data_IF_803485186262
#
_entry.id   IF_803485186262
#
_cell.length_a   1.000
_cell.length_b   1.000
_cell.length_c   1.000
_cell.angle_alpha   90.00
_cell.angle_beta   90.00
_cell.angle_gamma   90.00
#
_symmetry.space_group_name_H-M   'P 1'
#
loop_
_entity.id
_entity.type
_entity.pdbx_description
1 polymer ?
#
# COMPACT_ATOMS: atom_id res chain seq x y z
N UNK A 1 27.82 20.34 -27.93
CA UNK A 1 27.76 20.21 -26.41
C UNK A 1 26.74 20.67 -25.75
N UNK A 2 26.35 21.84 -26.23
CA UNK A 2 24.83 22.32 -25.61
C UNK A 2 23.81 21.62 -25.57
N UNK A 3 23.56 21.07 -27.41
CA UNK A 3 22.29 20.20 -27.47
C UNK A 3 22.46 18.59 -26.65
N UNK A 4 23.58 18.09 -26.59
CA UNK A 4 23.60 16.63 -25.98
C UNK A 4 23.63 17.02 -24.46
N UNK A 5 23.97 18.39 -23.93
CA UNK A 5 23.72 18.59 -22.11
C UNK A 5 22.09 18.61 -22.25
N UNK A 6 21.53 19.19 -23.07
CA UNK A 6 19.80 19.23 -22.80
C UNK A 6 19.00 17.64 -23.06
N UNK A 7 19.45 17.53 -24.18
CA UNK A 7 19.49 15.59 -23.80
C UNK A 7 19.54 14.87 -23.08
N UNK A 8 20.80 15.69 -22.33
CA UNK A 8 20.69 14.11 -21.21
C UNK A 8 19.67 15.04 -19.91
N UNK A 9 20.08 15.73 -19.93
CA UNK A 9 19.27 16.64 -18.96
C UNK A 9 17.44 15.84 -19.17
N UNK A 10 17.23 15.98 -20.12
CA UNK A 10 16.02 15.49 -20.19
C UNK A 10 15.65 13.84 -20.12
N UNK A 11 16.49 13.15 -20.37
CA UNK A 11 16.65 11.42 -20.20
C UNK A 11 16.77 11.59 -18.30
N UNK A 12 17.57 12.50 -17.91
CA UNK A 12 17.78 11.77 -16.04
C UNK A 12 16.31 12.49 -15.60
N UNK A 13 15.79 13.83 -16.51
CA UNK A 13 14.51 14.61 -15.87
C UNK A 13 13.16 12.82 -15.77
N UNK A 14 13.31 12.56 -17.14
CA UNK A 14 11.86 11.50 -17.16
C UNK A 14 12.48 10.19 -16.49
N UNK A 15 13.41 9.68 -16.38
CA UNK A 15 13.88 8.40 -15.57
C UNK A 15 13.24 9.19 -13.92
N UNK A 16 13.54 10.28 -13.56
CA UNK A 16 13.13 10.76 -12.02
C UNK A 16 11.44 10.92 -11.75
N UNK A 17 10.90 10.93 -13.15
CA UNK A 17 9.28 11.01 -13.15
C UNK A 17 8.39 9.62 -13.59
N UNK A 18 9.41 8.84 -13.31
CA UNK A 18 9.14 6.85 -13.68
C UNK A 18 8.84 6.54 -12.23
N UNK A 19 7.91 7.38 -11.25
CA UNK A 19 8.05 6.48 -9.92
C UNK A 19 5.94 6.52 -10.42
N UNK A 20 6.02 5.83 -10.68
CA UNK A 20 4.31 5.28 -10.79
C UNK A 20 3.74 5.17 -9.86
N UNK A 21 2.74 6.46 -9.78
CA UNK A 21 1.89 7.26 -8.26
C UNK A 21 0.90 5.96 -7.95
N UNK A 22 1.33 4.35 -8.34
CA UNK A 22 0.39 3.09 -7.76
C UNK A 22 0.87 1.96 -7.38
N UNK A 23 2.11 2.06 -7.18
CA UNK A 23 3.08 0.93 -6.83
C UNK A 23 2.89 0.23 -5.60
N UNK A 24 1.74 -0.29 -5.03
CA UNK A 24 1.13 -1.00 -3.78
C UNK A 24 2.63 -1.96 -3.05
N UNK A 25 3.00 -2.17 -2.22
CA UNK A 25 3.76 -2.96 -1.92
C UNK A 25 3.41 -4.45 -1.87
N UNK A 26 4.33 -5.23 -1.58
CA UNK A 26 4.20 -6.54 -1.59
C UNK A 26 2.65 -7.00 -1.00
N UNK A 27 1.48 -7.96 -1.86
CA UNK A 27 0.26 -8.17 -1.29
C UNK A 27 -0.55 -7.26 -0.87
N UNK A 28 -0.38 -6.13 -1.16
CA UNK A 28 -1.28 -4.96 -1.44
C UNK A 28 -1.66 -4.47 -2.60
N UNK A 29 -2.97 -3.70 -2.87
CA UNK A 29 -3.55 -3.06 -4.34
C UNK A 29 -4.39 -1.97 -3.95
N UNK A 30 -4.33 -1.09 -4.72
CA UNK A 30 -4.69 0.41 -4.60
C UNK A 30 -6.45 0.23 -4.78
N UNK A 31 -7.13 0.68 -3.85
CA UNK A 31 -8.68 0.64 -3.87
C UNK A 31 -8.93 1.43 -2.83
N UNK A 32 -10.61 1.42 -2.52
CA UNK A 32 -10.94 1.72 -1.11
C UNK A 32 -11.03 0.25 -0.03
N UNK A 33 -10.90 1.09 1.36
CA UNK A 33 -11.09 -0.47 2.42
C UNK A 33 -11.93 0.20 3.20
N UNK A 34 -12.94 -0.30 3.84
CA UNK A 34 -13.78 -0.03 5.28
C UNK A 34 -12.58 0.28 6.11
N UNK A 35 -13.47 0.09 7.68
CA UNK A 35 -12.80 0.95 8.30
C UNK A 35 -12.31 -0.44 9.71
N UNK A 36 -13.20 -1.76 9.61
CA UNK A 36 -12.62 -2.98 9.70
C UNK A 36 -12.20 -3.93 8.79
N UNK A 37 -10.31 -3.54 8.82
CA UNK A 37 -9.56 -4.49 7.75
C UNK A 37 -9.22 -5.65 8.93
N UNK A 38 -9.48 -6.87 7.76
CA UNK A 38 -8.84 -8.43 8.68
C UNK A 38 -7.48 -7.75 8.86
N UNK A 39 -7.27 -8.54 9.99
CA UNK A 39 -5.73 -8.28 10.82
C UNK A 39 -5.76 -9.83 11.69
N UNK A 40 -4.24 -9.78 12.16
CA UNK A 40 -3.91 -11.16 12.82
C UNK A 40 -4.60 -10.84 14.33
N UNK A 41 -5.18 -9.79 14.48
CA UNK A 41 -5.90 -9.40 15.94
C UNK A 41 -6.73 -10.43 15.79
N UNK A 42 -7.02 -11.37 17.09
CA UNK A 42 -7.78 -12.60 17.62
C UNK A 42 -9.51 -11.83 17.66
N UNK A 43 -9.53 -10.95 18.54
CA UNK A 43 -10.62 -10.28 19.25
C UNK A 43 -10.52 -8.60 18.70
N UNK A 44 -10.60 -8.43 17.25
CA UNK A 44 -11.26 -7.19 17.08
C UNK A 44 -12.40 -6.64 17.71
N UNK A 45 -11.75 -4.97 18.49
CA UNK A 45 -13.46 -3.68 18.80
C UNK A 45 -14.29 -4.53 17.32
N UNK A 46 -15.69 -4.69 18.15
CA UNK A 46 -17.04 -4.64 17.72
C UNK A 46 -17.52 -3.59 16.65
N UNK A 47 -16.88 -2.62 17.41
CA UNK A 47 -17.26 -0.70 16.27
C UNK A 47 -15.70 -0.35 15.75
N UNK A 48 -15.79 -0.14 14.47
CA UNK A 48 -15.23 1.18 14.26
C UNK A 48 -15.95 2.15 13.73
N UNK A 49 -14.91 3.38 13.56
CA UNK A 49 -15.17 4.33 13.05
C UNK A 49 -15.79 4.35 12.02
N UNK A 50 -17.11 4.52 11.56
CA UNK A 50 -17.30 5.00 9.91
C UNK A 50 -16.14 5.87 9.49
N UNK A 51 -15.64 5.79 8.04
CA UNK A 51 -14.91 6.16 7.37
C UNK A 51 -14.65 5.79 5.83
N UNK A 52 -14.43 6.16 4.91
CA UNK A 52 -14.54 6.00 3.84
C UNK A 52 -12.88 6.41 3.01
N UNK A 53 -12.20 5.35 3.41
CA UNK A 53 -10.66 5.82 3.35
C UNK A 53 -10.30 4.86 1.75
N UNK A 54 -9.04 5.60 1.34
CA UNK A 54 -8.79 5.01 0.20
C UNK A 54 -7.18 5.41 0.49
N UNK A 55 -6.69 3.71 -0.41
CA UNK A 55 -4.98 3.89 -0.83
C UNK A 55 -4.96 2.18 -0.88
N UNK A 56 -3.32 1.99 -0.34
CA UNK A 56 -3.01 0.35 -0.51
C UNK A 56 -3.54 -0.09 0.73
N UNK A 57 -4.62 -1.41 0.63
CA UNK A 57 -5.28 -2.19 1.23
C UNK A 57 -4.74 -3.37 0.88
N UNK A 58 -5.01 -4.11 1.61
CA UNK A 58 -4.65 -5.98 1.74
C UNK A 58 -5.14 -6.35 0.25
N UNK A 59 -4.33 -7.02 -0.52
CA UNK A 59 -5.33 -8.10 -1.87
C UNK A 59 -6.34 -8.87 -0.94
N UNK A 60 -7.40 -9.11 -1.40
CA UNK A 60 -8.35 -10.27 -1.03
C UNK A 60 -7.38 -11.48 -0.50
N UNK A 61 -7.83 -12.16 0.83
CA UNK A 61 -7.52 -13.34 1.65
C UNK A 61 -6.50 -13.09 2.08
N UNK A 62 -5.52 -11.75 2.02
CA UNK A 62 -4.50 -11.15 2.65
C UNK A 62 -4.92 -10.50 4.37
N UNK A 63 -4.43 -10.17 5.30
CA UNK A 63 -4.76 -9.58 6.13
C UNK A 63 -3.65 -8.83 6.92
N UNK A 64 -3.96 -7.55 7.25
CA UNK A 64 -3.29 -6.98 8.00
C UNK A 64 -2.41 -7.28 9.36
N UNK A 65 -1.22 -7.06 9.27
CA UNK A 65 -0.05 -7.88 10.58
C UNK A 65 -0.20 -7.17 12.07
N UNK A 66 -1.02 -5.98 11.51
CA UNK A 66 -1.18 -5.03 13.06
C UNK A 66 -2.42 -4.57 12.39
N UNK A 67 -3.28 -4.29 14.18
CA UNK A 67 -4.53 -4.10 13.37
C UNK A 67 -4.32 -2.17 13.19
N UNK A 68 -5.55 -2.04 12.55
CA UNK A 68 -5.62 -0.32 11.89
C UNK A 68 -4.44 0.23 11.07
N UNK A 69 -3.23 -0.32 10.91
CA UNK A 69 -2.06 0.26 10.11
C UNK A 69 -2.15 -0.67 9.07
N UNK A 70 -2.59 0.02 8.34
CA UNK A 70 -2.52 -0.03 7.04
C UNK A 70 -1.29 -0.19 5.81
N UNK A 71 -0.30 0.76 6.54
CA UNK A 71 1.45 0.36 6.36
C UNK A 71 1.82 -0.61 6.99
N UNK A 72 1.02 -1.30 7.79
CA UNK A 72 1.61 -3.03 8.08
C UNK A 72 1.57 -3.99 6.68
N UNK A 73 2.20 -4.83 7.20
CA UNK A 73 2.73 -6.05 5.91
C UNK A 73 1.55 -6.65 6.11
N UNK A 74 1.10 -7.08 4.51
CA UNK A 74 -0.45 -7.98 4.50
C UNK A 74 0.28 -9.35 4.40
N UNK A 75 -0.26 -10.18 4.73
CA UNK A 75 0.01 -11.99 4.82
C UNK A 75 -0.91 -12.36 5.00
N UNK A 76 -0.80 -13.94 4.43
CA UNK A 76 -1.67 -15.06 4.84
C UNK A 76 -2.38 -14.67 6.19
N UNK A 77 -3.52 -15.13 6.62
CA UNK A 77 -3.71 -15.40 7.53
C UNK A 77 -3.21 -16.72 8.89
N UNK A 78 -3.22 -17.60 8.26
CA UNK A 78 -1.82 -18.96 8.89
C UNK A 78 -0.61 -18.63 8.94
N UNK A 79 -0.28 -17.23 8.47
CA UNK A 79 0.78 -16.92 8.67
C UNK A 79 1.08 -15.72 9.52
N UNK A 80 0.04 -15.21 10.56
CA UNK A 80 0.20 -14.70 11.63
C UNK A 80 1.33 -14.45 12.26
N UNK A 81 1.95 -13.45 12.74
CA UNK A 81 2.84 -13.55 14.46
C UNK A 81 1.85 -14.54 15.37
N UNK A 82 2.37 -14.99 15.99
CA UNK A 82 1.91 -15.44 17.59
C UNK A 82 2.20 -14.41 18.88
#
# INVERSE_FOLDING_TARGET
MKVLFLACVVVLVSAAFAQSDHDCPKNKEFGSFGDCPPSCLKNPPKACTLSLNYGCKCKEGYVLTKYMDYGSDCVKPEDCPN
#
